data_IF_189109080772
#
_entry.id   IF_189109080772
#
_cell.length_a   1.000
_cell.length_b   1.000
_cell.length_c   1.000
_cell.angle_alpha   90.00
_cell.angle_beta   90.00
_cell.angle_gamma   90.00
#
_symmetry.space_group_name_H-M   'P 1'
#
loop_
_entity.id
_entity.type
_entity.pdbx_description
1 polymer ?
#
# COMPACT_ATOMS: atom_id res chain seq x y z
N UNK A 1 -8.39 -27.21 32.29
CA UNK A 1 -7.54 -25.95 33.60
C UNK A 1 -7.05 -24.79 32.91
N UNK A 2 -7.58 -23.36 33.37
CA UNK A 2 -6.67 -22.43 32.92
C UNK A 2 -5.10 -22.42 32.96
N UNK A 3 -4.98 -21.42 32.08
CA UNK A 3 -3.05 -21.64 32.00
C UNK A 3 -2.49 -22.36 31.28
N UNK A 4 -3.24 -23.10 30.30
CA UNK A 4 -2.26 -24.13 29.14
C UNK A 4 -2.98 -23.63 27.62
N UNK A 5 -2.22 -23.79 26.56
CA UNK A 5 -2.42 -23.40 25.50
C UNK A 5 -3.77 -24.10 24.75
N UNK A 6 -3.97 -24.04 23.96
CA UNK A 6 -4.92 -24.98 23.20
C UNK A 6 -4.07 -25.79 22.42
N UNK A 7 -4.58 -26.86 22.14
CA UNK A 7 -3.59 -28.14 20.85
C UNK A 7 -4.14 -27.37 20.04
N UNK A 8 -3.27 -27.67 18.77
CA UNK A 8 -4.05 -27.34 17.24
C UNK A 8 -5.19 -28.12 17.06
N UNK A 9 -5.27 -29.46 17.56
CA UNK A 9 -7.19 -30.45 17.55
C UNK A 9 -7.99 -29.47 17.91
N UNK A 10 -7.58 -28.91 18.90
CA UNK A 10 -9.15 -28.12 19.77
C UNK A 10 -9.20 -26.81 19.26
N UNK A 11 -8.44 -25.94 18.77
CA UNK A 11 -8.26 -24.96 18.13
C UNK A 11 -8.97 -25.44 16.77
N UNK A 12 -8.78 -26.10 15.61
CA UNK A 12 -9.53 -26.86 14.66
C UNK A 12 -11.10 -26.94 14.86
N UNK A 13 -11.46 -27.41 16.59
CA UNK A 13 -12.80 -27.68 16.77
C UNK A 13 -13.70 -26.65 17.51
N UNK A 14 -12.83 -25.70 17.73
CA UNK A 14 -13.81 -24.33 18.38
C UNK A 14 -14.55 -23.74 16.86
N UNK A 15 -16.17 -23.81 17.33
CA UNK A 15 -17.10 -23.32 17.38
C UNK A 15 -17.77 -21.77 16.90
N UNK A 16 -16.78 -21.55 17.97
CA UNK A 16 -17.39 -20.04 18.46
C UNK A 16 -15.90 -19.45 19.26
N UNK A 17 -15.73 -18.29 18.93
CA UNK A 17 -14.67 -17.32 19.40
C UNK A 17 -14.16 -17.88 20.40
N UNK A 18 -12.75 -17.70 21.42
CA UNK A 18 -13.06 -18.00 22.88
C UNK A 18 -11.67 -16.92 23.21
N UNK A 19 -11.62 -15.98 24.26
CA UNK A 19 -10.50 -15.76 24.84
C UNK A 19 -9.90 -16.66 26.32
N UNK A 20 -9.16 -17.37 26.31
CA UNK A 20 -8.77 -18.05 26.96
C UNK A 20 -7.17 -17.80 28.00
N UNK A 21 -6.83 -17.86 28.70
CA UNK A 21 -5.88 -17.51 29.56
C UNK A 21 -4.98 -18.23 29.68
N UNK A 22 -3.74 -18.04 29.42
CA UNK A 22 -2.43 -18.75 29.07
C UNK A 22 -0.97 -18.17 29.88
N UNK A 23 -0.33 -19.14 30.73
CA UNK A 23 0.76 -18.82 31.38
C UNK A 23 1.67 -18.49 30.68
N UNK A 24 2.30 -16.84 30.96
CA UNK A 24 3.46 -16.33 30.44
C UNK A 24 4.25 -15.61 31.74
N UNK A 25 5.71 -15.67 31.34
CA UNK A 25 6.43 -14.63 31.64
C UNK A 25 6.68 -13.22 31.02
N UNK A 26 6.38 -12.46 32.31
CA UNK A 26 6.14 -11.17 31.78
C UNK A 26 7.41 -10.53 33.17
N UNK A 27 8.29 -9.84 33.05
CA UNK A 27 8.82 -9.34 33.46
C UNK A 27 9.88 -10.33 34.59
N UNK A 28 9.74 -11.21 34.30
CA UNK A 28 10.53 -12.27 35.16
C UNK A 28 9.28 -12.82 36.74
N UNK A 29 7.92 -12.30 36.12
CA UNK A 29 6.91 -12.74 37.04
C UNK A 29 5.51 -13.58 36.31
N UNK A 30 5.08 -14.81 36.51
CA UNK A 30 4.43 -15.72 36.18
C UNK A 30 3.01 -15.47 35.91
N UNK A 31 2.23 -14.93 34.92
CA UNK A 31 0.79 -13.85 34.83
C UNK A 31 0.61 -14.50 33.74
N UNK A 32 -1.41 -14.84 34.20
CA UNK A 32 -2.41 -15.26 33.10
C UNK A 32 -2.34 -14.00 32.01
N UNK A 33 -2.24 -14.24 30.56
CA UNK A 33 -2.20 -13.27 30.21
C UNK A 33 -3.80 -14.35 28.65
N UNK A 34 -4.62 -12.71 28.61
CA UNK A 34 -5.75 -13.10 27.44
C UNK A 34 -5.29 -13.63 26.26
N UNK A 35 -5.32 -14.47 25.25
CA UNK A 35 -5.50 -14.86 24.11
C UNK A 35 -6.66 -15.37 23.50
N UNK A 36 -7.12 -14.82 22.54
CA UNK A 36 -7.73 -15.05 21.67
C UNK A 36 -7.58 -15.96 21.03
N UNK A 37 -8.63 -16.92 20.60
CA UNK A 37 -8.82 -18.21 19.59
C UNK A 37 -9.95 -17.93 18.83
N UNK A 38 -9.77 -18.10 17.61
CA UNK A 38 -10.98 -17.25 16.44
C UNK A 38 -11.14 -18.76 15.95
N UNK A 39 -12.23 -19.40 16.16
CA UNK A 39 -13.09 -20.44 14.86
C UNK A 39 -13.08 -20.13 13.79
N UNK A 40 -12.72 -21.39 12.87
CA UNK A 40 -12.80 -20.98 11.88
C UNK A 40 -13.92 -21.40 11.23
N UNK A 41 -14.98 -21.17 11.92
CA UNK A 41 -16.77 -20.67 11.24
C UNK A 41 -16.56 -19.51 11.43
N UNK A 42 -15.64 -18.44 12.27
CA UNK A 42 -16.22 -17.23 12.72
C UNK A 42 -15.30 -16.38 11.27
N UNK A 43 -13.88 -17.36 11.05
CA UNK A 43 -12.91 -16.25 9.86
C UNK A 43 -14.10 -16.33 8.82
N UNK A 44 -14.81 -17.83 8.61
CA UNK A 44 -15.45 -17.32 7.23
C UNK A 44 -17.19 -16.64 7.29
N UNK A 45 -17.13 -16.02 8.31
CA UNK A 45 -18.84 -15.71 8.68
C UNK A 45 -18.40 -14.07 9.38
N UNK A 46 -17.91 -13.13 8.47
CA UNK A 46 -18.07 -11.65 9.48
C UNK A 46 -19.77 -11.88 8.94
N UNK A 47 -20.30 -11.56 10.49
CA UNK A 47 -21.32 -11.33 10.69
C UNK A 47 -22.09 -9.76 10.85
N UNK A 48 -21.47 -9.35 9.65
CA UNK A 48 -21.86 -7.83 9.35
C UNK A 48 -23.15 -8.36 9.37
N UNK A 49 -23.92 -6.85 9.45
CA UNK A 49 -25.68 -6.92 9.66
C UNK A 49 -25.32 -6.37 7.75
N UNK A 50 -25.60 -7.07 7.31
CA UNK A 50 -25.29 -6.91 5.23
C UNK A 50 -25.83 -8.17 4.82
N UNK A 51 -26.45 -7.67 3.86
CA UNK A 51 -27.16 -8.97 2.60
C UNK A 51 -25.99 -9.79 2.23
N UNK A 52 -26.39 -11.39 2.39
CA UNK A 52 -25.44 -12.42 2.18
C UNK A 52 -26.24 -13.63 1.19
N UNK A 53 -25.21 -13.96 0.26
CA UNK A 53 -25.86 -15.25 -0.78
C UNK A 53 -24.50 -15.80 -0.14
N UNK A 54 -25.62 -17.39 0.06
CA UNK A 54 -24.39 -18.50 0.42
C UNK A 54 -25.08 -19.79 0.08
N UNK A 55 -24.33 -20.12 -1.09
CA UNK A 55 -24.60 -21.48 -2.03
C UNK A 55 -23.55 -22.53 -1.69
N UNK A 56 -23.98 -23.76 -2.23
CA UNK A 56 -23.49 -24.96 -2.34
C UNK A 56 -22.80 -24.91 -3.56
N UNK A 57 -22.77 -24.01 -4.69
CA UNK A 57 -21.88 -23.58 -5.47
C UNK A 57 -22.92 -22.27 -6.11
N UNK A 58 -22.75 -21.31 -7.41
CA UNK A 58 -23.01 -19.91 -7.33
C UNK A 58 -22.79 -19.51 -8.65
N UNK A 59 -23.88 -19.37 -9.48
CA UNK A 59 -23.80 -19.09 -10.87
C UNK A 59 -24.15 -17.67 -10.87
N UNK A 60 -23.78 -16.63 -11.19
CA UNK A 60 -24.46 -14.97 -11.43
C UNK A 60 -24.28 -14.75 -12.64
N UNK A 61 -25.16 -14.27 -13.10
CA UNK A 61 -25.41 -14.30 -14.90
C UNK A 61 -26.57 -12.67 -14.61
N UNK A 62 -25.83 -11.72 -14.88
CA UNK A 62 -26.37 -10.32 -15.03
C UNK A 62 -25.67 -9.38 -16.24
N UNK A 63 -26.54 -8.44 -16.26
CA UNK A 63 -25.95 -6.95 -16.86
C UNK A 63 -24.79 -6.74 -16.22
N UNK A 64 -25.28 -5.99 -14.75
CA UNK A 64 -24.15 -5.70 -13.74
C UNK A 64 -24.30 -6.45 -12.41
N UNK A 65 -23.50 -6.55 -11.38
CA UNK A 65 -23.42 -7.03 -10.21
C UNK A 65 -22.65 -5.40 -9.28
N UNK A 66 -23.45 -5.26 -8.24
CA UNK A 66 -23.24 -4.56 -7.19
C UNK A 66 -23.61 -5.04 -5.89
N UNK A 67 -21.82 -5.13 -5.29
CA UNK A 67 -21.99 -6.26 -4.04
C UNK A 67 -21.37 -4.84 -3.12
N UNK A 68 -22.13 -4.93 -2.22
CA UNK A 68 -21.47 -4.38 -0.64
C UNK A 68 -21.54 -4.91 0.29
N UNK A 69 -22.61 -6.33 0.05
CA UNK A 69 -22.43 -7.46 1.33
C UNK A 69 -21.77 -8.55 1.21
N UNK A 70 -22.09 -9.62 1.23
CA UNK A 70 -21.81 -11.14 1.11
C UNK A 70 -22.27 -12.04 0.12
N UNK A 71 -20.94 -12.33 -0.95
CA UNK A 71 -21.58 -13.16 -1.86
C UNK A 71 -20.47 -14.78 -1.58
N UNK A 72 -21.01 -15.99 -0.74
CA UNK A 72 -19.98 -16.88 -0.68
C UNK A 72 -20.36 -18.43 -1.27
N UNK A 73 -19.29 -18.93 -1.62
CA UNK A 73 -19.72 -20.50 -2.61
C UNK A 73 -18.76 -21.23 -1.64
N UNK A 74 -19.33 -22.65 -1.05
CA UNK A 74 -18.52 -23.70 -0.63
C UNK A 74 -18.27 -24.87 -1.72
N UNK A 75 -18.76 -24.46 -3.08
CA UNK A 75 -17.59 -24.67 -4.11
C UNK A 75 -17.36 -23.79 -5.26
N UNK A 76 -17.70 -24.05 -6.21
CA UNK A 76 -17.56 -22.76 -7.43
C UNK A 76 -18.10 -21.71 -7.18
N UNK A 77 -17.39 -20.14 -7.55
CA UNK A 77 -18.71 -18.96 -8.14
C UNK A 77 -18.08 -18.72 -9.14
N UNK A 78 -19.17 -18.67 -10.06
CA UNK A 78 -18.99 -17.75 -11.50
C UNK A 78 -19.80 -16.96 -11.38
N UNK A 79 -19.50 -15.95 -12.13
CA UNK A 79 -20.01 -14.68 -12.24
C UNK A 79 -19.63 -13.94 -13.95
N UNK A 80 -20.87 -13.88 -14.69
CA UNK A 80 -20.86 -13.51 -15.99
C UNK A 80 -21.45 -11.87 -16.06
N UNK A 81 -20.70 -11.19 -16.33
CA UNK A 81 -21.53 -9.81 -16.38
C UNK A 81 -21.48 -9.33 -17.49
N UNK A 82 -22.67 -8.47 -18.27
CA UNK A 82 -22.20 -7.98 -19.60
C UNK A 82 -21.74 -6.49 -18.87
N UNK A 83 -21.89 -5.47 -18.20
CA UNK A 83 -21.80 -3.95 -18.41
C UNK A 83 -20.26 -3.73 -16.55
N UNK A 84 -20.65 -5.08 -16.11
CA UNK A 84 -19.46 -4.58 -14.91
C UNK A 84 -19.91 -5.52 -13.76
N UNK A 85 -18.48 -5.92 -12.49
CA UNK A 85 -19.14 -6.06 -11.29
C UNK A 85 -18.60 -4.67 -10.48
N UNK A 86 -18.84 -4.66 -9.54
CA UNK A 86 -18.84 -3.47 -8.46
C UNK A 86 -18.40 -4.09 -7.46
N UNK A 87 -17.50 -5.03 -6.65
CA UNK A 87 -17.24 -4.91 -5.34
C UNK A 87 -16.89 -3.76 -4.45
N UNK A 88 -18.43 -3.09 -3.84
CA UNK A 88 -17.46 -1.91 -3.02
C UNK A 88 -17.90 -2.17 -1.52
N UNK A 89 -16.81 -2.45 -0.93
CA UNK A 89 -16.73 -2.87 0.10
C UNK A 89 -17.20 -4.19 0.66
N UNK A 90 -17.47 -5.06 -0.46
CA UNK A 90 -18.23 -6.61 -0.40
C UNK A 90 -17.14 -7.51 0.09
N UNK A 91 -17.55 -8.73 0.22
CA UNK A 91 -16.81 -9.83 -0.08
C UNK A 91 -17.58 -11.13 -1.26
N UNK A 92 -16.26 -11.75 -2.08
CA UNK A 92 -16.96 -12.19 -2.98
C UNK A 92 -16.11 -13.39 -2.83
N UNK A 93 -16.40 -15.02 -2.11
CA UNK A 93 -16.00 -15.92 -1.56
C UNK A 93 -16.04 -17.34 -2.27
N UNK A 94 -15.18 -18.19 -2.80
CA UNK A 94 -15.61 -19.84 -3.02
C UNK A 94 -14.37 -20.57 -1.90
N UNK A 95 -14.63 -21.56 -1.33
CA UNK A 95 -14.07 -22.59 -1.21
C UNK A 95 -13.10 -23.75 -2.26
N UNK A 96 -14.01 -23.37 -3.56
CA UNK A 96 -13.15 -23.33 -4.70
C UNK A 96 -12.77 -22.25 -5.15
N UNK A 97 -13.36 -22.47 -6.95
CA UNK A 97 -12.81 -21.42 -7.36
C UNK A 97 -13.57 -20.38 -7.86
N UNK A 98 -12.86 -18.93 -7.96
CA UNK A 98 -13.52 -18.02 -8.55
C UNK A 98 -13.66 -18.23 -10.15
N UNK A 99 -14.47 -17.59 -11.00
CA UNK A 99 -14.40 -17.54 -12.33
C UNK A 99 -15.08 -16.13 -12.22
N UNK A 100 -14.85 -14.68 -12.92
CA UNK A 100 -15.15 -13.78 -13.33
C UNK A 100 -14.85 -12.96 -14.52
N UNK A 101 -15.83 -13.32 -15.02
CA UNK A 101 -16.41 -12.53 -16.78
C UNK A 101 -16.78 -11.38 -16.34
N UNK A 102 -15.92 -10.27 -16.41
CA UNK A 102 -16.57 -8.97 -15.68
C UNK A 102 -17.11 -7.97 -16.82
N UNK A 103 -17.33 -8.39 -18.09
CA UNK A 103 -17.89 -7.44 -19.13
C UNK A 103 -16.39 -6.65 -19.77
N UNK A 104 -17.06 -5.43 -19.67
CA UNK A 104 -16.21 -4.32 -19.94
C UNK A 104 -15.49 -3.66 -18.34
N UNK A 105 -15.86 -3.96 -16.76
CA UNK A 105 -14.73 -3.81 -15.90
C UNK A 105 -15.46 -4.71 -14.84
N UNK A 106 -14.49 -4.91 -13.66
CA UNK A 106 -14.32 -5.57 -12.62
C UNK A 106 -13.81 -4.15 -11.73
N UNK A 107 -14.67 -3.90 -10.54
CA UNK A 107 -14.12 -2.77 -9.87
C UNK A 107 -14.22 -3.20 -7.79
N UNK A 108 -13.03 -3.67 -7.87
CA UNK A 108 -12.95 -4.30 -6.36
C UNK A 108 -12.75 -3.13 -5.47
N UNK A 109 -13.62 -2.28 -5.01
CA UNK A 109 -12.87 -1.41 -4.10
C UNK A 109 -13.37 -1.31 -3.01
N UNK A 110 -12.36 -1.63 -1.64
CA UNK A 110 -12.10 -1.59 -0.41
C UNK A 110 -12.71 -3.14 -0.54
N UNK A 111 -12.88 -3.82 -1.42
CA UNK A 111 -13.42 -5.33 -1.05
C UNK A 111 -12.77 -6.43 -1.35
N UNK A 112 -13.31 -7.53 -0.94
CA UNK A 112 -12.35 -9.15 -1.12
C UNK A 112 -13.13 -10.04 -1.92
N UNK A 113 -11.94 -10.16 -2.94
CA UNK A 113 -11.95 -11.39 -3.82
C UNK A 113 -11.44 -12.47 -3.58
N UNK A 114 -12.24 -13.94 -3.02
CA UNK A 114 -11.18 -14.69 -2.51
C UNK A 114 -11.32 -16.28 -2.88
N UNK A 115 -10.52 -17.06 -3.28
CA UNK A 115 -11.17 -18.20 -3.73
C UNK A 115 -10.05 -18.88 -3.28
N UNK A 116 -9.72 -20.63 -4.03
CA UNK A 116 -8.91 -21.65 -4.19
C UNK A 116 -7.75 -21.08 -5.29
N UNK A 117 -8.28 -21.19 -6.58
CA UNK A 117 -7.98 -20.44 -7.77
C UNK A 117 -8.78 -18.84 -8.00
N UNK A 118 -8.50 -17.92 -8.71
CA UNK A 118 -8.90 -17.22 -8.62
C UNK A 118 -8.79 -16.80 -10.56
N UNK A 119 -9.82 -16.51 -11.40
CA UNK A 119 -9.50 -15.98 -12.88
C UNK A 119 -10.84 -14.87 -12.90
N UNK A 120 -10.01 -14.03 -13.06
CA UNK A 120 -11.06 -12.39 -13.67
C UNK A 120 -10.69 -12.09 -14.87
N UNK A 121 -11.69 -11.95 -16.21
CA UNK A 121 -11.48 -11.50 -17.26
C UNK A 121 -11.96 -10.35 -17.25
N UNK A 122 -11.71 -9.34 -18.03
CA UNK A 122 -12.32 -8.02 -18.10
C UNK A 122 -12.05 -7.10 -18.98
N UNK A 123 -13.23 -6.04 -19.71
CA UNK A 123 -11.84 -4.73 -20.68
C UNK A 123 -11.20 -4.00 -19.60
N UNK A 124 -11.52 -4.05 -18.09
CA UNK A 124 -10.47 -3.33 -17.42
C UNK A 124 -10.87 -3.70 -16.13
N UNK A 125 -9.71 -3.97 -14.81
CA UNK A 125 -9.72 -4.30 -13.50
C UNK A 125 -9.23 -3.10 -12.52
N UNK A 126 -9.77 -2.81 -11.96
CA UNK A 126 -9.42 -2.03 -10.73
C UNK A 126 -9.81 -2.76 -9.39
N UNK A 127 -8.49 -2.65 -8.46
CA UNK A 127 -8.61 -2.82 -6.87
C UNK A 127 -7.99 -2.01 -6.15
N UNK A 128 -8.72 -0.92 -5.95
CA UNK A 128 -8.43 0.44 -5.23
C UNK A 128 -8.86 0.18 -3.58
N UNK A 129 -8.12 0.54 -2.52
CA UNK A 129 -8.47 0.64 -1.14
C UNK A 129 -8.86 2.28 -1.31
N UNK A 130 -10.17 2.42 -0.72
CA UNK A 130 -10.48 4.10 -0.44
C UNK A 130 -10.28 4.44 0.60
N UNK A 131 -9.99 5.82 0.42
CA UNK A 131 -9.67 6.24 1.96
C UNK A 131 -11.08 7.38 1.71
N UNK A 132 -11.23 7.67 3.30
CA UNK A 132 -12.44 8.63 3.56
C UNK A 132 -11.65 9.53 4.16
N UNK A 133 -12.51 10.89 3.77
CA UNK A 133 -11.62 12.52 4.64
C UNK A 133 -12.55 12.34 5.89
N UNK A 134 -12.14 11.95 7.35
CA UNK A 134 -12.68 12.77 8.09
C UNK A 134 -12.65 14.07 8.27
N UNK A 135 -13.98 15.28 8.72
CA UNK A 135 -13.64 16.70 8.70
C UNK A 135 -14.01 16.73 10.39
N UNK A 136 -12.83 17.78 10.75
CA UNK A 136 -12.76 17.87 12.27
C UNK A 136 -12.68 19.51 12.35
N UNK A 137 -13.01 19.86 13.54
CA UNK A 137 -13.61 21.42 13.91
C UNK A 137 -12.62 22.23 13.22
N UNK A 138 -11.16 22.23 13.22
CA UNK A 138 -9.75 22.49 12.64
C UNK A 138 -8.95 22.00 11.82
N UNK A 139 -9.43 20.65 10.94
CA UNK A 139 -8.60 20.05 10.08
C UNK A 139 -9.37 18.77 9.41
N UNK A 140 -8.50 18.24 9.16
CA UNK A 140 -9.38 16.80 8.62
C UNK A 140 -8.53 15.67 8.89
N UNK A 141 -8.65 14.31 8.90
CA UNK A 141 -7.92 13.26 8.62
C UNK A 141 -8.48 11.88 7.52
N UNK A 142 -7.49 11.45 6.80
CA UNK A 142 -7.65 10.51 6.15
C UNK A 142 -7.60 9.26 6.89
N UNK A 143 -9.04 8.18 6.47
CA UNK A 143 -8.84 6.67 6.96
C UNK A 143 -8.86 5.95 5.89
N UNK A 144 -7.86 4.76 5.47
CA UNK A 144 -8.09 3.88 4.18
C UNK A 144 -9.56 3.45 5.26
N UNK A 145 -10.11 2.42 4.43
CA UNK A 145 -11.30 1.89 4.98
C UNK A 145 -10.30 0.50 4.42
N UNK A 146 -11.26 -0.47 4.54
CA UNK A 146 -10.54 -1.83 4.34
C UNK A 146 -9.68 -1.93 3.01
N UNK A 147 -8.80 -2.41 3.18
CA UNK A 147 -8.00 -2.53 1.92
C UNK A 147 -8.22 -3.69 1.10
N UNK A 148 -8.48 -3.24 -0.63
CA UNK A 148 -8.92 -4.06 -1.33
C UNK A 148 -8.02 -4.99 -1.32
N UNK A 149 -8.72 -6.41 -1.51
CA UNK A 149 -7.77 -7.62 -1.90
C UNK A 149 -8.08 -8.55 -3.03
N UNK A 150 -7.46 -8.97 -3.80
CA UNK A 150 -7.53 -10.13 -4.37
C UNK A 150 -6.92 -10.85 -4.32
N UNK A 151 -7.30 -12.38 -4.08
CA UNK A 151 -6.35 -13.58 -3.13
C UNK A 151 -6.78 -14.42 -3.68
N UNK A 152 -5.59 -15.50 -4.33
CA UNK A 152 -6.14 -17.01 -4.30
C UNK A 152 -5.20 -17.98 -3.01
N UNK A 153 -5.90 -19.12 -3.18
CA UNK A 153 -4.77 -20.16 -2.18
C UNK A 153 -4.08 -20.82 -3.04
N UNK A 154 -4.03 -20.85 -4.43
CA UNK A 154 -3.60 -21.47 -5.42
C UNK A 154 -3.20 -20.50 -6.20
N UNK A 155 -3.90 -20.60 -7.74
CA UNK A 155 -3.39 -19.80 -8.61
C UNK A 155 -4.35 -18.86 -8.76
N UNK A 156 -3.63 -17.43 -8.82
CA UNK A 156 -4.29 -15.63 -9.45
C UNK A 156 -4.17 -15.33 -10.68
N UNK A 157 -4.94 -15.47 -11.63
CA UNK A 157 -4.89 -15.19 -12.86
C UNK A 157 -5.43 -13.85 -13.34
N UNK A 158 -5.37 -12.56 -13.44
CA UNK A 158 -6.30 -10.91 -13.93
C UNK A 158 -5.60 -10.56 -15.42
N UNK A 159 -6.66 -11.21 -16.50
CA UNK A 159 -6.98 -10.79 -17.32
C UNK A 159 -7.76 -9.46 -18.00
N UNK A 160 -7.10 -8.57 -18.42
CA UNK A 160 -7.45 -7.33 -18.80
C UNK A 160 -7.68 -7.20 -19.90
N UNK A 161 -8.67 -6.61 -20.99
CA UNK A 161 -8.46 -6.75 -22.47
C UNK A 161 -7.55 -5.24 -22.26
N UNK A 162 -7.47 -4.02 -21.44
CA UNK A 162 -7.36 -2.78 -21.56
C UNK A 162 -6.37 -2.66 -20.15
N UNK A 163 -6.52 -2.10 -19.26
CA UNK A 163 -5.75 -2.02 -18.39
C UNK A 163 -6.09 -2.46 -16.64
N UNK A 164 -4.84 -2.97 -16.17
CA UNK A 164 -5.18 -3.36 -14.09
C UNK A 164 -4.37 -1.87 -13.61
N UNK A 165 -5.07 -1.22 -12.76
CA UNK A 165 -4.83 -0.63 -12.19
C UNK A 165 -5.59 -0.56 -10.31
N UNK A 166 -4.59 -0.65 -9.91
CA UNK A 166 -4.47 -0.75 -8.12
C UNK A 166 -3.82 0.94 -7.11
N UNK A 167 -4.74 1.28 -6.74
CA UNK A 167 -4.25 2.70 -5.62
C UNK A 167 -4.58 2.11 -4.21
N UNK A 168 -3.33 1.61 -3.54
CA UNK A 168 -3.12 0.54 -1.84
C UNK A 168 -3.54 -0.61 -2.17
N UNK A 169 -4.24 -1.34 -3.07
CA UNK A 169 -4.52 -2.58 -3.14
C UNK A 169 -3.41 -3.88 -3.02
N UNK A 170 -3.93 -4.68 -2.79
CA UNK A 170 -3.64 -6.07 -2.61
C UNK A 170 -3.68 -7.05 -3.41
N UNK A 171 -2.36 -8.07 -4.26
CA UNK A 171 -2.94 -9.27 -5.22
C UNK A 171 -2.10 -10.01 -4.34
N UNK A 172 -2.92 -11.40 -4.07
CA UNK A 172 -2.16 -12.40 -3.62
C UNK A 172 -1.91 -13.78 -4.05
N UNK A 173 -1.70 -14.57 -4.31
CA UNK A 173 -0.88 -16.15 -4.50
C UNK A 173 -0.77 -16.98 -3.70
N UNK A 174 -1.11 -18.18 -3.46
CA UNK A 174 -0.33 -18.96 -2.99
C UNK A 174 0.74 -19.81 -3.59
N UNK A 175 0.47 -19.79 -5.00
CA UNK A 175 1.26 -20.09 -6.08
C UNK A 175 1.74 -19.35 -7.20
N UNK A 176 1.49 -19.04 -8.33
CA UNK A 176 1.87 -18.16 -8.98
C UNK A 176 0.37 -16.97 -9.34
N UNK A 177 1.02 -15.83 -9.74
CA UNK A 177 0.39 -14.76 -9.79
C UNK A 177 0.46 -14.00 -11.24
N UNK A 178 -0.58 -13.84 -11.96
CA UNK A 178 -0.13 -13.16 -13.02
C UNK A 178 -1.09 -11.85 -13.26
N UNK A 179 -0.72 -10.85 -13.97
CA UNK A 179 -1.14 -9.83 -14.16
C UNK A 179 -1.19 -9.59 -15.86
N UNK A 180 -1.88 -10.02 -16.73
CA UNK A 180 -2.08 -9.86 -17.67
C UNK A 180 -2.75 -8.05 -18.58
N UNK A 181 -2.83 -7.43 -18.78
CA UNK A 181 -3.08 -6.26 -19.54
C UNK A 181 -2.68 -5.95 -21.18
N UNK A 182 -3.74 -5.53 -22.05
CA UNK A 182 -3.83 -5.35 -23.18
C UNK A 182 -3.49 -4.19 -23.45
N UNK A 183 -3.55 -3.30 -22.18
CA UNK A 183 -2.89 -1.65 -22.03
C UNK A 183 -1.84 -1.82 -21.00
N UNK A 184 -1.60 -0.69 -19.98
CA UNK A 184 -0.82 -0.36 -19.02
C UNK A 184 -1.47 -1.14 -17.89
N UNK A 185 -0.18 -1.65 -16.48
CA UNK A 185 -0.35 -2.12 -15.31
C UNK A 185 0.18 -0.86 -14.47
N UNK A 186 -1.23 -0.28 -13.91
CA UNK A 186 -1.10 0.91 -12.77
C UNK A 186 -1.18 0.35 -11.60
N UNK A 187 0.04 0.07 -10.80
CA UNK A 187 0.25 0.01 -9.21
C UNK A 187 0.97 0.92 -8.71
N UNK A 188 0.05 1.65 -7.31
CA UNK A 188 0.27 2.84 -7.05
C UNK A 188 0.21 2.97 -5.39
N UNK A 189 0.54 3.37 -4.63
CA UNK A 189 0.64 3.68 -2.82
C UNK A 189 -0.54 4.80 -2.52
N UNK A 190 -1.33 3.96 -1.57
CA UNK A 190 -2.66 5.17 -1.46
C UNK A 190 -2.13 6.33 -0.57
N UNK A 191 -2.31 7.56 -0.75
CA UNK A 191 -1.54 8.52 -0.11
C UNK A 191 -2.83 9.14 0.63
N UNK A 192 -2.53 9.38 1.93
CA UNK A 192 -3.23 9.75 2.99
C UNK A 192 -3.21 11.02 4.00
N UNK A 193 -3.40 12.26 4.10
CA UNK A 193 -3.43 12.99 4.58
C UNK A 193 -4.04 13.44 6.14
N UNK A 194 -3.15 14.20 6.80
CA UNK A 194 -4.01 14.71 7.75
C UNK A 194 -3.84 16.29 8.15
N UNK A 195 -4.84 17.18 8.26
CA UNK A 195 -4.36 19.03 8.50
C UNK A 195 -4.45 19.37 10.00
N UNK A 196 -4.11 20.39 10.56
CA UNK A 196 -4.84 20.62 11.62
C UNK A 196 -4.36 22.14 11.88
N UNK A 197 -5.40 23.21 11.47
CA UNK A 197 -5.51 24.75 11.93
C UNK A 197 -5.98 24.82 13.11
N UNK A 198 -5.09 24.54 14.48
CA UNK A 198 -5.28 25.27 15.48
C UNK A 198 -5.10 26.98 15.88
N UNK A 199 -6.32 27.90 16.22
CA UNK A 199 -6.57 28.98 16.15
C UNK A 199 -6.23 29.31 18.07
N UNK A 200 -5.09 29.95 18.24
CA UNK A 200 -5.11 30.06 19.56
C UNK A 200 -4.92 31.44 19.60
N UNK A 201 -4.97 32.00 20.88
CA UNK A 201 -5.01 33.61 21.47
C UNK A 201 -3.44 33.88 21.29
N UNK A 202 -3.24 35.12 19.81
CA UNK A 202 -1.79 35.24 19.90
C UNK A 202 -1.37 34.67 18.70
N UNK A 203 -2.19 33.89 17.94
CA UNK A 203 -1.47 32.81 17.07
C UNK A 203 -2.22 31.84 16.58
N UNK A 204 -1.58 30.87 15.89
CA UNK A 204 -1.74 29.55 15.99
C UNK A 204 -0.89 28.00 15.96
N UNK A 205 -1.32 27.22 15.70
CA UNK A 205 -0.35 26.07 15.80
C UNK A 205 -1.12 24.49 14.37
N UNK A 206 -0.40 24.99 13.34
CA UNK A 206 -0.71 24.15 12.22
C UNK A 206 0.52 23.08 11.61
N UNK A 207 -0.20 22.08 11.68
CA UNK A 207 0.29 20.88 11.64
C UNK A 207 -0.46 19.88 9.90
N UNK A 208 0.61 19.65 9.19
CA UNK A 208 -0.01 18.56 7.82
C UNK A 208 0.79 17.43 7.78
N UNK A 209 0.52 16.07 7.79
CA UNK A 209 1.15 15.09 7.13
C UNK A 209 0.17 15.07 5.80
N UNK A 210 1.01 13.81 5.40
CA UNK A 210 1.05 13.06 4.14
C UNK A 210 1.86 11.58 4.13
N UNK A 211 0.95 10.63 4.45
CA UNK A 211 1.94 9.03 4.69
C UNK A 211 1.06 8.33 3.21
N UNK A 212 1.66 7.49 2.77
CA UNK A 212 1.65 6.61 2.06
C UNK A 212 1.17 4.53 2.34
N UNK A 213 0.72 4.05 1.89
CA UNK A 213 0.23 2.81 1.87
C UNK A 213 0.02 2.22 0.71
N UNK A 214 1.50 1.54 0.88
CA UNK A 214 2.06 0.42 -0.43
C UNK A 214 1.45 -0.35 -1.14
N UNK A 215 0.90 -0.44 -2.42
CA UNK A 215 0.51 -1.89 -2.96
C UNK A 215 1.26 -2.72 -2.91
N UNK A 216 0.48 -3.75 -2.77
CA UNK A 216 1.07 -5.53 -2.40
C UNK A 216 0.78 -6.23 -3.90
N UNK A 217 1.59 -7.18 -4.01
CA UNK A 217 2.00 -8.64 -4.32
C UNK A 217 2.86 -9.14 -4.02
N UNK A 218 2.34 -10.40 -3.64
CA UNK A 218 2.68 -11.34 -3.21
C UNK A 218 2.04 -13.12 -3.32
N UNK A 219 2.97 -13.45 -3.95
CA UNK A 219 2.89 -14.81 -4.87
C UNK A 219 3.95 -16.01 -4.16
N UNK A 220 3.32 -17.18 -3.77
CA UNK A 220 4.24 -18.04 -3.34
C UNK A 220 5.08 -18.64 -4.39
N UNK A 221 5.06 -18.66 -5.35
CA UNK A 221 5.80 -19.34 -6.50
C UNK A 221 6.07 -17.68 -7.28
N UNK A 222 5.88 -18.04 -8.58
CA UNK A 222 6.27 -16.54 -9.49
C UNK A 222 5.06 -15.59 -9.44
N UNK A 223 5.62 -14.78 -9.36
CA UNK A 223 4.81 -13.33 -9.74
C UNK A 223 4.98 -12.59 -11.32
N UNK A 224 3.91 -12.46 -12.36
CA UNK A 224 4.35 -12.09 -13.51
C UNK A 224 3.33 -10.87 -13.86
N UNK A 225 3.67 -9.42 -14.49
CA UNK A 225 3.52 -8.85 -14.58
C UNK A 225 3.67 -8.49 -16.54
N UNK A 226 2.12 -8.66 -16.46
CA UNK A 226 2.59 -8.10 -18.67
C UNK A 226 1.86 -7.13 -18.86
N UNK A 227 2.10 -6.22 -19.84
CA UNK A 227 2.04 -4.93 -19.88
C UNK A 227 1.63 -4.71 -21.58
N UNK A 228 0.68 -4.81 -22.13
CA UNK A 228 1.07 -4.08 -23.60
C UNK A 228 1.37 -2.87 -23.99
N UNK A 229 1.43 -2.04 -23.02
CA UNK A 229 1.49 -0.58 -22.98
C UNK A 229 2.70 -0.14 -22.02
N UNK A 230 2.30 0.44 -20.99
CA UNK A 230 3.16 0.72 -19.59
C UNK A 230 3.06 0.24 -18.47
N UNK A 231 4.36 -0.13 -18.14
CA UNK A 231 4.25 -0.69 -16.61
C UNK A 231 4.64 0.11 -14.97
N UNK A 232 3.97 0.58 -14.67
CA UNK A 232 4.27 1.94 -13.44
C UNK A 232 4.23 0.61 -12.20
N UNK A 233 4.52 0.82 -11.05
CA UNK A 233 5.08 0.74 -9.91
C UNK A 233 5.34 1.53 -9.01
N UNK A 234 4.20 2.52 -8.15
CA UNK A 234 4.93 3.51 -7.43
C UNK A 234 4.90 3.43 -6.39
N UNK A 235 5.23 2.86 -4.98
CA UNK A 235 5.10 2.94 -4.04
C UNK A 235 4.54 1.46 -3.85
N UNK A 236 5.51 0.29 -4.15
CA UNK A 236 4.96 -0.54 -4.62
C UNK A 236 5.86 -1.80 -3.75
N UNK A 237 5.16 -2.70 -3.04
CA UNK A 237 5.62 -3.87 -2.35
C UNK A 237 5.61 -5.47 -2.86
N UNK A 238 6.35 -6.28 -4.10
CA UNK A 238 6.26 -7.05 -4.57
C UNK A 238 7.12 -8.19 -4.40
N UNK A 239 6.51 -9.09 -3.82
CA UNK A 239 7.15 -10.38 -3.46
C UNK A 239 7.14 -11.40 -3.79
N UNK A 240 7.61 -12.01 -4.97
CA UNK A 240 8.03 -13.45 -5.22
C UNK A 240 8.60 -14.66 -4.32
N UNK A 241 8.20 -16.25 -4.17
CA UNK A 241 8.86 -17.31 -3.91
C UNK A 241 9.73 -17.74 -4.64
N UNK A 242 9.87 -17.62 -6.15
CA UNK A 242 10.54 -18.34 -7.10
C UNK A 242 10.94 -17.00 -7.84
N UNK A 243 10.18 -16.30 -8.94
CA UNK A 243 10.93 -15.26 -9.50
C UNK A 243 9.88 -14.55 -9.78
N UNK A 244 10.01 -12.77 -10.07
CA UNK A 244 9.18 -12.17 -10.65
C UNK A 244 9.46 -11.44 -11.39
N UNK A 245 8.97 -10.94 -12.73
CA UNK A 245 9.02 -10.78 -13.86
C UNK A 245 7.90 -9.76 -13.72
N UNK A 246 8.83 -8.59 -14.53
CA UNK A 246 7.89 -7.06 -14.79
C UNK A 246 8.11 -7.33 -16.29
N UNK A 247 7.38 -6.63 -16.89
CA UNK A 247 6.85 -6.70 -18.23
C UNK A 247 6.21 -5.74 -19.12
N UNK A 248 6.67 -4.80 -19.78
CA UNK A 248 5.98 -3.46 -20.89
C UNK A 248 6.24 -3.59 -22.48
N UNK A 249 5.53 -3.21 -23.19
CA UNK A 249 5.61 -2.91 -24.39
C UNK A 249 6.37 -1.77 -24.39
N UNK A 250 5.68 -0.91 -23.91
CA UNK A 250 6.41 0.19 -22.84
C UNK A 250 6.86 0.28 -22.28
N UNK A 251 7.02 1.46 -21.91
CA UNK A 251 7.88 2.27 -20.28
C UNK A 251 7.52 1.56 -18.97
N UNK A 252 8.46 0.45 -18.35
CA UNK A 252 8.52 0.17 -17.34
C UNK A 252 8.96 1.26 -15.99
N UNK A 253 8.28 1.84 -15.11
CA UNK A 253 8.35 2.68 -13.62
C UNK A 253 8.58 1.81 -12.95
N UNK A 254 9.43 2.00 -12.02
CA UNK A 254 9.56 1.55 -10.34
C UNK A 254 10.09 2.18 -9.29
N UNK A 255 9.19 3.11 -9.17
CA UNK A 255 9.51 4.54 -8.21
C UNK A 255 8.86 4.57 -6.80
N UNK A 256 9.56 5.08 -5.86
CA UNK A 256 9.35 5.77 -4.66
C UNK A 256 8.23 6.35 -4.62
N UNK A 257 7.40 6.69 -3.39
CA UNK A 257 6.88 7.97 -2.61
C UNK A 257 7.56 8.48 -1.68
N UNK A 258 6.90 9.96 -1.63
CA UNK A 258 7.48 10.23 -0.32
C UNK A 258 6.54 11.06 1.09
N UNK A 259 6.46 10.33 2.36
CA UNK A 259 6.18 10.84 3.28
C UNK A 259 6.24 12.38 3.68
N UNK A 260 5.76 13.07 4.06
CA UNK A 260 5.47 14.69 4.62
C UNK A 260 5.60 14.52 5.80
N UNK A 261 5.66 15.71 6.85
CA UNK A 261 5.07 16.27 7.46
C UNK A 261 5.62 17.55 8.08
N UNK A 262 4.79 18.71 8.27
CA UNK A 262 5.02 19.65 8.70
C UNK A 262 4.53 20.02 10.00
N UNK A 263 4.63 21.37 10.54
CA UNK A 263 4.63 21.98 11.28
C UNK A 263 4.68 23.36 11.66
N UNK A 264 3.89 24.21 11.74
CA UNK A 264 3.85 25.69 11.95
C UNK A 264 3.26 26.44 13.24
N UNK A 265 4.12 27.18 13.97
CA UNK A 265 3.77 27.56 15.37
C UNK A 265 4.36 28.89 15.17
N UNK A 266 3.13 29.83 15.33
CA UNK A 266 3.60 31.47 15.60
C UNK A 266 2.48 31.43 17.02
N UNK A 267 3.46 32.47 17.78
CA UNK A 267 2.83 32.87 19.21
C UNK A 267 3.31 34.02 19.60
N UNK A 268 2.12 35.05 19.71
CA UNK A 268 2.29 36.87 19.71
C UNK A 268 1.90 37.02 21.37
N UNK A 269 2.75 37.26 22.44
CA UNK A 269 2.43 37.13 23.32
C UNK A 269 2.29 38.85 24.02
N UNK A 270 1.05 39.95 24.23
CA UNK A 270 1.44 40.93 25.33
C UNK A 270 1.26 41.33 25.93
N UNK A 271 1.96 41.97 27.08
CA UNK A 271 1.69 42.29 28.48
C UNK A 271 1.25 43.44 28.85
N UNK A 272 -0.28 43.63 28.94
CA UNK A 272 -0.66 45.55 29.62
C UNK A 272 -0.01 46.36 29.97
N UNK A 273 0.45 47.52 30.04
CA UNK A 273 0.80 48.18 30.75
C UNK A 273 1.69 49.37 30.47
N UNK A 274 2.21 50.49 31.22
CA UNK A 274 3.05 51.35 30.28
C UNK A 274 4.38 51.01 30.37
N UNK A 275 4.96 49.78 30.39
CA UNK A 275 5.99 49.25 30.44
C UNK A 275 5.84 47.41 30.28
N UNK A 276 5.05 47.18 28.92
CA UNK A 276 3.94 46.59 28.27
C UNK A 276 5.71 45.59 27.52
N UNK A 277 5.60 44.73 27.47
CA UNK A 277 6.08 43.80 26.68
C UNK A 277 5.94 43.10 26.02
N UNK A 278 6.12 42.61 24.31
CA UNK A 278 6.09 41.62 23.50
C UNK A 278 6.92 40.55 23.28
N UNK A 279 6.36 39.34 22.90
CA UNK A 279 7.08 37.98 22.62
C UNK A 279 6.12 37.53 21.35
N UNK A 280 6.86 37.25 20.67
CA UNK A 280 6.87 36.79 19.37
C UNK A 280 7.82 35.46 19.35
N UNK A 281 7.07 34.49 18.81
CA UNK A 281 7.56 33.10 19.15
C UNK A 281 6.86 32.40 17.73
N UNK A 282 8.12 32.00 16.76
CA UNK A 282 8.01 30.84 15.97
C UNK A 282 8.70 29.74 15.54
N UNK A 283 7.85 28.69 15.22
CA UNK A 283 8.62 27.72 15.40
C UNK A 283 8.30 26.78 13.87
N UNK A 284 8.95 26.11 12.76
CA UNK A 284 8.68 25.83 11.67
C UNK A 284 9.51 24.18 11.92
N UNK A 285 8.96 23.36 11.22
CA UNK A 285 9.18 22.44 11.00
C UNK A 285 9.13 21.37 9.80
N UNK A 286 9.60 20.94 9.02
CA UNK A 286 9.45 20.27 7.78
C UNK A 286 10.06 18.71 7.77
N UNK A 287 9.60 17.85 7.46
CA UNK A 287 10.19 16.51 6.80
C UNK A 287 9.60 15.88 5.42
N UNK A 288 10.84 15.42 5.21
CA UNK A 288 10.17 14.79 3.61
C UNK A 288 10.84 13.16 3.59
N UNK A 289 10.38 12.60 3.67
CA UNK A 289 10.94 10.82 3.76
C UNK A 289 10.61 10.02 2.71
N UNK A 290 11.28 9.25 2.18
CA UNK A 290 11.46 8.79 1.12
C UNK A 290 11.41 7.06 1.11
N UNK A 291 9.50 6.63 0.79
CA UNK A 291 9.44 5.41 0.99
C UNK A 291 9.63 4.34 -0.51
N UNK A 292 10.56 3.65 -0.76
CA UNK A 292 10.84 2.89 -1.88
C UNK A 292 10.04 2.23 -2.22
N UNK A 293 9.71 1.53 -3.56
CA UNK A 293 8.98 0.38 -3.56
C UNK A 293 10.33 -0.78 -3.37
N UNK A 294 9.93 -1.85 -3.47
CA UNK A 294 10.22 -3.11 -2.90
C UNK A 294 10.15 -4.43 -3.76
N UNK A 295 10.94 -4.85 -4.82
CA UNK A 295 10.65 -6.32 -5.00
C UNK A 295 11.87 -7.18 -4.74
N UNK A 296 11.32 -8.30 -4.64
CA UNK A 296 12.26 -9.47 -3.83
C UNK A 296 11.44 -10.42 -4.46
N UNK A 297 12.54 -11.43 -5.00
CA UNK A 297 12.23 -12.74 -5.56
C UNK A 297 13.47 -13.49 -5.08
N UNK A 298 12.33 -15.07 -4.48
CA UNK A 298 13.44 -15.66 -4.38
C UNK A 298 14.54 -16.29 -5.07
N UNK A 299 14.03 -16.65 -6.38
CA UNK A 299 15.43 -16.98 -7.50
C UNK A 299 15.59 -15.28 -8.40
N UNK A 300 15.04 -15.52 -9.58
CA UNK A 300 15.74 -14.19 -10.64
C UNK A 300 14.12 -12.60 -10.17
N UNK A 301 14.67 -11.77 -10.35
CA UNK A 301 13.61 -10.92 -11.09
C UNK A 301 14.37 -10.40 -12.54
N UNK A 302 13.58 -10.39 -13.12
CA UNK A 302 13.50 -9.82 -14.77
C UNK A 302 12.51 -8.41 -14.98
N UNK A 303 13.18 -7.28 -15.08
CA UNK A 303 12.52 -6.30 -15.94
C UNK A 303 12.89 -5.96 -17.23
N UNK A 304 11.81 -6.07 -17.76
CA UNK A 304 11.73 -5.85 -19.36
C UNK A 304 10.86 -4.97 -20.07
N UNK A 305 11.32 -3.65 -20.70
CA UNK A 305 10.47 -3.17 -21.50
C UNK A 305 11.04 -3.56 -23.00
N UNK A 306 10.31 -3.63 -23.96
CA UNK A 306 10.50 -4.18 -25.51
C UNK A 306 11.03 -2.71 -26.27
N UNK A 307 10.09 -1.38 -25.83
CA UNK A 307 10.29 -0.63 -27.25
C UNK A 307 10.75 0.68 -26.19
N UNK A 308 10.28 0.95 -24.67
CA UNK A 308 10.37 2.34 -23.92
C UNK A 308 11.61 2.22 -23.24
N UNK A 309 11.66 2.61 -22.18
CA UNK A 309 12.37 2.70 -21.60
C UNK A 309 12.14 1.86 -19.96
N UNK A 310 13.57 1.58 -18.91
CA UNK A 310 13.00 1.20 -17.75
C UNK A 310 13.80 2.35 -16.68
N UNK A 311 12.86 2.73 -15.54
CA UNK A 311 13.05 3.64 -14.70
C UNK A 311 13.14 3.25 -13.31
N UNK A 312 13.79 3.50 -12.89
CA UNK A 312 13.98 2.77 -11.48
C UNK A 312 14.63 3.92 -10.65
N UNK A 313 13.38 4.42 -9.48
CA UNK A 313 13.75 5.63 -8.19
C UNK A 313 13.79 5.28 -7.33
N UNK A 314 14.81 5.67 -6.67
CA UNK A 314 15.11 5.36 -4.60
C UNK A 314 14.49 4.11 -4.60
N UNK A 315 14.58 3.19 -5.22
CA UNK A 315 13.81 1.70 -4.48
C UNK A 315 14.95 0.59 -4.67
N UNK A 316 14.25 -0.63 -3.69
CA UNK A 316 15.55 -1.67 -3.96
C UNK A 316 15.17 -3.14 -4.65
N UNK A 317 16.01 -3.50 -4.89
CA UNK A 317 15.70 -4.92 -6.01
C UNK A 317 16.42 -5.64 -5.09
N UNK A 318 15.24 -7.15 -4.61
CA UNK A 318 16.36 -8.23 -3.89
C UNK A 318 16.08 -9.61 -4.40
N UNK A 319 17.28 -9.92 -5.71
CA UNK A 319 17.39 -11.38 -5.79
C UNK A 319 17.74 -12.51 -5.31
N UNK A 320 17.45 -13.86 -4.76
CA UNK A 320 18.38 -14.92 -4.61
C UNK A 320 19.01 -15.28 -5.71
N UNK A 321 19.02 -15.47 -6.52
CA UNK A 321 19.43 -15.74 -8.17
C UNK A 321 19.74 -14.32 -8.77
N UNK A 322 19.56 -14.59 -10.13
CA UNK A 322 20.01 -13.14 -11.51
C UNK A 322 19.10 -11.78 -11.37
N UNK A 323 19.36 -11.04 -11.37
CA UNK A 323 19.22 -9.98 -11.45
C UNK A 323 18.62 -9.41 -12.94
N UNK A 324 18.11 -9.18 -13.95
CA UNK A 324 18.26 -8.72 -15.36
C UNK A 324 16.97 -7.57 -15.77
N UNK A 325 17.30 -6.65 -15.84
CA UNK A 325 17.50 -5.33 -16.26
C UNK A 325 17.63 -5.05 -17.91
N UNK A 326 16.48 -5.09 -18.93
CA UNK A 326 16.36 -4.76 -19.80
C UNK A 326 15.48 -3.52 -21.09
N UNK A 327 16.16 -3.24 -21.51
CA UNK A 327 15.17 -1.83 -22.50
C UNK A 327 15.86 -2.09 -23.65
N UNK A 328 14.88 -3.15 -24.42
CA UNK A 328 15.50 -3.26 -25.83
C UNK A 328 16.45 -2.42 -27.00
N UNK A 329 15.27 -1.50 -26.88
CA UNK A 329 15.18 0.39 -27.72
C UNK A 329 15.21 1.02 -26.97
N UNK A 330 14.93 1.46 -25.86
CA UNK A 330 15.52 2.59 -24.65
C UNK A 330 16.37 2.19 -23.63
N UNK A 331 16.24 3.12 -22.47
CA UNK A 331 17.82 3.35 -21.65
C UNK A 331 17.04 3.08 -20.17
N UNK A 332 18.03 2.32 -19.86
CA UNK A 332 17.55 2.06 -18.22
C UNK A 332 18.37 3.13 -17.15
N UNK A 333 17.29 4.04 -16.56
CA UNK A 333 17.79 5.09 -15.90
C UNK A 333 17.18 4.83 -14.32
N UNK A 334 18.90 4.63 -13.29
CA UNK A 334 18.63 4.81 -11.68
C UNK A 334 18.78 5.91 -11.50
N UNK A 335 17.73 5.97 -10.33
CA UNK A 335 17.47 7.98 -10.70
C UNK A 335 17.20 7.72 -8.66
N UNK A 336 17.76 8.96 -7.98
CA UNK A 336 17.68 9.26 -6.46
C UNK A 336 16.59 9.89 -6.36
N UNK A 337 16.53 9.91 -4.87
CA UNK A 337 15.61 10.85 -4.38
C UNK A 337 15.80 11.42 -3.66
N UNK A 338 15.47 12.42 -2.68
CA UNK A 338 16.11 13.49 -1.32
C UNK A 338 15.27 13.61 -0.33
N UNK A 339 15.31 13.30 0.94
CA UNK A 339 14.97 13.02 1.82
C UNK A 339 15.49 14.71 2.31
N UNK A 340 14.47 15.23 3.20
CA UNK A 340 15.01 16.61 3.94
C UNK A 340 14.34 16.74 5.47
N UNK A 341 14.99 17.26 6.12
CA UNK A 341 14.66 17.48 7.42
C UNK A 341 14.79 19.24 7.91
N UNK A 342 14.20 19.60 8.20
CA UNK A 342 13.95 21.22 8.28
C UNK A 342 13.32 21.68 9.45
N UNK A 343 14.17 22.48 10.66
CA UNK A 343 13.44 22.95 11.55
C UNK A 343 13.90 24.36 12.09
N UNK A 344 12.97 25.34 12.41
CA UNK A 344 13.84 26.66 12.61
C UNK A 344 12.88 27.15 14.16
N UNK A 345 13.50 27.84 15.02
CA UNK A 345 12.97 28.24 16.36
C UNK A 345 13.31 30.02 16.35
N UNK A 346 12.77 30.73 16.15
CA UNK A 346 12.83 31.81 16.14
C UNK A 346 12.04 32.27 17.50
N UNK A 347 12.53 33.46 18.11
CA UNK A 347 12.06 34.37 19.12
C UNK A 347 12.40 35.31 19.49
N UNK A 348 11.55 36.77 19.60
CA UNK A 348 11.73 38.46 19.66
C UNK A 348 11.43 38.45 20.85
N UNK A 349 11.77 39.38 21.85
CA UNK A 349 11.80 40.04 22.92
C UNK A 349 11.90 41.72 23.24
N UNK A 350 10.60 42.34 23.30
CA UNK A 350 10.91 43.89 22.89
C UNK A 350 9.94 44.57 23.96
N UNK A 351 10.47 45.70 24.62
CA UNK A 351 9.43 46.82 25.06
C UNK A 351 9.76 47.98 24.98
N UNK A 352 9.84 49.34 25.80
CA UNK A 352 10.21 50.49 24.97
C UNK A 352 11.63 51.12 25.12
N UNK A 353 12.06 50.41 25.61
CA UNK A 353 13.57 50.76 24.97
C UNK A 353 14.98 49.59 24.58
N UNK A 354 14.21 48.64 24.58
CA UNK A 354 15.34 47.33 24.21
C UNK A 354 14.46 46.37 23.46
N UNK A 355 15.41 45.69 22.78
CA UNK A 355 14.71 44.23 21.79
C UNK A 355 15.90 43.22 21.98
N UNK A 356 15.37 41.78 22.24
CA UNK A 356 16.27 40.82 22.00
C UNK A 356 15.99 39.89 21.05
N UNK A 357 16.92 38.94 20.29
CA UNK A 357 16.16 37.96 19.06
C UNK A 357 17.44 37.36 19.26
N UNK A 358 16.58 36.23 18.85
CA UNK A 358 17.29 34.78 18.88
C UNK A 358 16.03 33.98 17.31
N UNK A 359 17.20 33.62 16.29
CA UNK A 359 17.18 32.83 14.92
C UNK A 359 18.04 31.40 15.01
N UNK A 360 17.56 30.15 15.01
CA UNK A 360 18.57 29.44 14.98
C UNK A 360 17.59 28.40 14.42
N UNK A 361 18.37 27.66 13.28
CA UNK A 361 17.26 26.68 12.18
C UNK A 361 18.48 25.40 11.94
N UNK A 362 18.18 24.49 10.85
CA UNK A 362 18.86 23.37 10.65
C UNK A 362 18.36 23.04 9.16
N UNK A 363 19.10 22.60 8.30
CA UNK A 363 18.73 21.70 7.09
C UNK A 363 19.56 20.31 7.01
N UNK A 364 19.17 19.09 7.13
CA UNK A 364 19.45 18.10 6.57
C UNK A 364 18.86 17.48 5.86
N UNK A 365 20.20 17.07 4.64
CA UNK A 365 19.21 16.31 3.53
C UNK A 365 20.30 14.68 3.26
N UNK A 366 19.44 13.92 3.05
CA UNK A 366 19.67 12.47 2.51
C UNK A 366 19.08 12.06 1.70
N UNK A 367 20.72 11.98 0.70
CA UNK A 367 19.78 10.91 -0.82
C UNK A 367 19.36 9.68 -0.71
N UNK A 368 18.42 9.09 -1.05
CA UNK A 368 17.78 8.08 -1.51
C UNK A 368 18.31 7.62 -3.11
N UNK A 369 19.43 5.94 -2.72
CA UNK A 369 19.45 5.44 -3.75
C UNK A 369 18.69 4.46 -4.32
N UNK A 370 19.01 3.98 -5.56
CA UNK A 370 18.43 2.57 -6.13
C UNK A 370 19.38 1.65 -5.38
N UNK A 371 18.97 0.71 -4.59
CA UNK A 371 19.56 -0.40 -4.07
C UNK A 371 19.48 -2.06 -4.64
N UNK A 372 20.48 -2.72 -5.38
CA UNK A 372 19.90 -3.93 -5.99
C UNK A 372 21.09 -4.98 -5.55
N UNK A 373 20.58 -5.74 -4.81
CA UNK A 373 20.82 -7.00 -4.10
C UNK A 373 20.49 -8.62 -5.05
N UNK A 374 21.80 -8.69 -5.92
CA UNK A 374 21.50 -9.88 -7.05
C UNK A 374 22.32 -10.77 -6.48
N UNK A 375 21.61 -12.11 -6.07
CA UNK A 375 22.76 -13.55 -5.47
C UNK A 375 23.31 -13.91 -6.88
N UNK A 376 22.80 -13.93 -7.53
CA UNK A 376 23.40 -14.65 -9.03
C UNK A 376 23.60 -13.45 -9.82
N UNK A 377 24.39 -12.55 -9.94
CA UNK A 377 24.25 -11.69 -10.60
C UNK A 377 23.33 -10.56 -10.99
N UNK A 378 24.31 -8.94 -11.83
CA UNK A 378 23.25 -8.14 -12.19
C UNK A 378 23.77 -8.27 -13.56
N UNK A 379 22.51 -8.05 -14.38
CA UNK A 379 22.65 -7.92 -15.85
C UNK A 379 21.44 -6.88 -16.40
N UNK A 380 22.43 -5.57 -17.05
CA UNK A 380 22.14 -4.42 -17.49
C UNK A 380 22.25 -4.44 -19.10
N UNK A 381 21.22 -4.31 -19.73
CA UNK A 381 20.74 -4.09 -21.40
C UNK A 381 20.10 -3.38 -21.97
N UNK A 382 20.50 -2.42 -22.49
CA UNK A 382 19.80 -1.11 -22.97
C UNK A 382 20.43 -0.45 -23.78
N UNK A 383 19.25 -0.32 -25.04
CA UNK A 383 19.56 -0.04 -26.39
C UNK A 383 19.99 1.70 -26.48
N UNK A 384 19.24 2.40 -25.73
CA UNK A 384 19.74 3.62 -25.58
C UNK A 384 20.71 3.89 -24.31
N UNK A 385 21.61 2.66 -23.72
CA UNK A 385 22.56 3.51 -23.18
C UNK A 385 21.72 3.71 -21.07
N UNK A 386 22.82 3.47 -20.48
CA UNK A 386 22.53 3.40 -19.05
C UNK A 386 23.19 5.06 -18.41
N UNK A 387 21.38 5.23 -17.49
CA UNK A 387 21.68 6.69 -16.65
C UNK A 387 21.94 6.52 -15.28
N UNK A 388 22.75 6.38 -14.84
CA UNK A 388 22.88 6.44 -13.17
C UNK A 388 23.11 7.94 -12.46
N UNK A 389 21.64 8.11 -11.65
CA UNK A 389 22.02 9.82 -11.02
C UNK A 389 23.17 9.88 -10.48
N UNK A 390 23.99 10.84 -10.16
CA UNK A 390 24.39 11.22 -9.17
C UNK A 390 24.20 12.23 -8.41
N UNK A 391 23.69 12.66 -6.59
CA UNK A 391 23.36 13.57 -6.34
C UNK A 391 24.54 14.01 -5.34
N UNK A 392 24.68 14.87 -4.80
CA UNK A 392 25.39 15.09 -3.11
C UNK A 392 24.85 15.64 -2.56
N UNK A 393 24.71 15.58 -1.36
CA UNK A 393 23.82 16.55 0.38
C UNK A 393 25.06 17.25 0.23
#
# INVERSE_FOLDING_TARGET
SFGIALSPSQIAALTQDIVWLEKQIVQGQEVLVPRLYVAKTSAANTNIASAQIKAGQADIQTAALVNSGAIASSGDLAIDTSVGLFNNGGSLFAEADIVIDGGTIVSNRSGTISGRDVTIEAGEIINDTVAIRDVLANGFVDRAQQQARIEARGDLLLDAAGSIISEGGQFAAGNDLTLDAGGSIELSALALERSRDDRIDGGYDRAYSRTHMLAEIQAGGNARLDASEDLSLTGVKAKAGENLTLQADGDVTIASVQNQESRDLKLDIKTSGLLGTETNIRRQQSTTETEGSSLTAGNGVSIRSEAGDVTIQASRIESGGATEIVAEEGKVALLTETDQSFSQDFKREEDLFWWNERDQGRVEETIRNVEIEAGGGLTIDAGNGVVIEYKAT
#
